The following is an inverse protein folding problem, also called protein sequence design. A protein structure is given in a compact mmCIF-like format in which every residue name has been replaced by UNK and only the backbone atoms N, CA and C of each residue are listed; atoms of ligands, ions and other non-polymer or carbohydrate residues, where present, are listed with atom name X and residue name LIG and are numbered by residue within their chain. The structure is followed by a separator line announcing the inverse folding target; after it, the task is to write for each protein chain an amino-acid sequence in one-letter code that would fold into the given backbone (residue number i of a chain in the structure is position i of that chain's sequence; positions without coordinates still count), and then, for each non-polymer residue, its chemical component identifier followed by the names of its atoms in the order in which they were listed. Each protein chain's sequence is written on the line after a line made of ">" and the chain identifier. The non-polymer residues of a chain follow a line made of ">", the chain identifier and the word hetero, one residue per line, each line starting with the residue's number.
data_IF_620608161506
#
_entry.id   IF_620608161506
#
_cell.length_a   1.000
_cell.length_b   1.000
_cell.length_c   1.000
_cell.angle_alpha   90.00
_cell.angle_beta   90.00
_cell.angle_gamma   90.00
#
_symmetry.space_group_name_H-M   'P 1'
#
loop_
_entity.id
_entity.type
_entity.pdbx_description
1 polymer ?
#
# COMPACT_ATOMS: atom_id res chain seq x y z
N UNK A 1 -2.01 3.05 3.03
CA UNK A 1 -3.26 2.37 2.86
C UNK A 1 -3.88 3.07 2.65
N UNK A 2 -4.67 2.64 1.44
CA UNK A 2 -5.95 3.94 1.04
C UNK A 2 -7.54 2.91 0.53
N UNK A 3 -7.42 1.46 0.89
CA UNK A 3 -8.50 0.54 0.81
C UNK A 3 -9.10 1.14 1.66
N UNK A 4 -10.71 1.04 1.14
CA UNK A 4 -11.83 1.64 2.19
C UNK A 4 -11.25 2.59 2.72
N UNK A 5 -11.01 3.67 2.26
CA UNK A 5 -11.53 5.12 2.58
C UNK A 5 -9.91 5.94 3.12
N UNK A 6 -9.22 4.65 3.96
CA UNK A 6 -8.13 5.11 4.30
C UNK A 6 -7.85 6.17 6.19
N UNK A 7 -6.81 6.22 6.31
CA UNK A 7 -7.11 7.81 7.48
C UNK A 7 -6.24 8.70 6.38
N UNK A 8 -7.01 10.23 6.82
CA UNK A 8 -6.57 11.42 6.25
C UNK A 8 -5.15 11.74 6.69
N UNK A 9 -4.56 13.01 5.77
CA UNK A 9 -3.16 13.25 6.25
C UNK A 9 -2.97 13.71 7.59
N UNK A 10 -3.81 14.39 8.07
CA UNK A 10 -3.97 14.79 9.80
C UNK A 10 -3.46 13.70 10.77
N UNK A 11 -4.07 12.32 10.51
CA UNK A 11 -3.55 11.22 10.97
C UNK A 11 -2.49 10.97 10.92
N UNK A 12 -2.12 10.76 9.63
CA UNK A 12 -0.60 10.72 9.48
C UNK A 12 0.41 11.22 9.80
N UNK A 13 0.23 12.84 9.62
CA UNK A 13 0.79 13.81 10.42
C UNK A 13 1.36 13.67 11.43
N UNK A 14 0.16 13.51 12.55
CA UNK A 14 0.06 13.11 13.93
C UNK A 14 1.37 12.12 14.74
N UNK A 15 0.96 10.95 13.67
CA UNK A 15 1.51 9.81 13.75
C UNK A 15 3.14 9.91 13.99
N UNK A 16 3.68 10.70 12.62
CA UNK A 16 4.75 10.58 12.01
C UNK A 16 5.57 11.65 12.63
N UNK A 17 5.11 13.13 13.82
CA UNK A 17 5.72 13.35 14.97
C UNK A 17 5.77 12.43 16.28
N UNK A 18 5.39 11.22 16.50
CA UNK A 18 5.74 10.47 17.49
C UNK A 18 6.70 9.27 16.62
N UNK A 19 6.16 8.74 15.67
CA UNK A 19 7.21 7.43 15.30
C UNK A 19 7.36 7.93 13.47
N UNK A 20 8.81 8.24 13.52
CA UNK A 20 9.06 8.65 12.74
C UNK A 20 9.07 7.85 11.16
N UNK A 21 9.02 7.93 10.02
CA UNK A 21 9.13 6.73 8.54
C UNK A 21 10.22 6.52 8.87
N UNK A 22 9.90 4.84 8.86
CA UNK A 22 10.89 3.90 9.27
C UNK A 22 11.98 3.82 7.96
N UNK A 23 13.09 3.43 8.41
CA UNK A 23 14.19 3.11 7.37
C UNK A 23 13.92 2.10 6.02
N UNK A 24 14.55 2.18 5.08
CA UNK A 24 14.60 3.25 4.28
C UNK A 24 13.32 4.37 4.04
N UNK A 25 14.20 5.50 4.51
CA UNK A 25 12.47 6.25 4.16
C UNK A 25 12.35 6.51 2.67
N UNK A 26 13.24 6.62 1.81
CA UNK A 26 12.64 6.58 0.48
C UNK A 26 11.71 5.92 -0.06
N UNK A 27 11.62 4.76 0.54
CA UNK A 27 11.07 3.37 0.09
C UNK A 27 9.82 3.20 1.07
N UNK A 28 9.39 4.38 1.81
CA UNK A 28 8.14 4.31 3.07
C UNK A 28 6.80 3.95 2.16
N UNK A 29 6.42 5.13 1.08
CA UNK A 29 5.32 4.82 0.46
C UNK A 29 5.17 3.94 -0.44
N UNK A 30 6.42 3.00 -1.00
CA UNK A 30 6.06 1.74 -1.26
C UNK A 30 5.99 0.69 -0.65
N UNK A 31 6.67 0.12 0.26
CA UNK A 31 6.35 -0.48 1.33
C UNK A 31 4.87 -0.15 1.81
N UNK A 32 4.49 0.81 2.22
CA UNK A 32 2.68 1.27 2.30
C UNK A 32 2.31 0.33 1.21
N UNK A 33 2.66 0.65 -0.27
CA UNK A 33 1.89 -0.08 -1.55
C UNK A 33 2.16 -1.69 -1.57
N UNK A 34 3.04 -2.26 -0.84
CA UNK A 34 3.12 -3.32 -1.11
C UNK A 34 2.81 -4.05 0.19
N UNK A 35 2.19 -3.89 1.53
CA UNK A 35 1.25 -3.98 2.38
C UNK A 35 0.24 -3.83 2.09
N UNK A 36 -0.77 -3.10 1.32
CA UNK A 36 -1.35 -2.88 0.80
C UNK A 36 -2.13 -3.85 -0.52
N UNK A 37 -0.92 -4.11 -1.20
CA UNK A 37 -1.27 -5.53 -2.50
C UNK A 37 -1.88 -6.95 -1.99
N UNK A 38 -0.80 -7.50 -0.80
CA UNK A 38 -1.55 -8.50 -0.03
C UNK A 38 -2.87 -8.00 0.51
N UNK A 39 -3.54 -7.06 1.14
CA UNK A 39 -4.97 -7.01 1.64
C UNK A 39 -5.79 -7.10 0.31
N UNK A 40 -5.19 -6.39 -0.92
CA UNK A 40 -5.68 -6.62 -2.30
C UNK A 40 -6.22 -8.40 -2.91
N UNK A 41 -4.58 -8.48 -3.07
CA UNK A 41 -4.98 -10.21 -3.13
C UNK A 41 -5.77 -11.04 -1.71
N UNK A 42 -5.65 -10.65 -1.02
CA UNK A 42 -6.43 -11.44 0.26
C UNK A 42 -7.94 -11.30 -0.11
N UNK A 43 -8.22 -10.20 -0.47
CA UNK A 43 -9.75 -9.66 -1.14
C UNK A 43 -10.27 -10.38 -2.19
N UNK A 44 -8.91 -10.20 -2.90
CA UNK A 44 -9.70 -10.96 -4.42
C UNK A 44 -9.67 -12.90 -3.81
N UNK A 45 -8.87 -12.94 -3.42
CA UNK A 45 -8.91 -14.96 -2.90
C UNK A 45 -10.45 -14.85 -2.11
N UNK A 46 -10.97 -14.33 -1.53
CA UNK A 46 -12.22 -14.09 -0.24
C UNK A 46 -13.03 -13.55 -1.13
N UNK A 47 -13.46 -12.62 -2.17
CA UNK A 47 -14.27 -12.44 -2.06
C UNK A 47 -14.69 -11.96 -3.97
N UNK A 48 -13.37 -12.74 -4.81
CA UNK A 48 -13.81 -12.70 -6.23
C UNK A 48 -13.09 -11.10 -6.79
N UNK A 49 -13.79 -10.76 -8.29
CA UNK A 49 -13.05 -10.62 -9.34
C UNK A 49 -12.53 -8.79 -9.03
N UNK A 50 -13.50 -8.18 -8.30
CA UNK A 50 -13.46 -6.88 -8.07
C UNK A 50 -12.43 -6.27 -7.48
N UNK A 51 -11.53 -6.91 -7.10
CA UNK A 51 -10.28 -6.78 -6.52
C UNK A 51 -9.26 -6.91 -7.51
N UNK A 52 -9.15 -7.97 -8.01
CA UNK A 52 -8.08 -8.24 -9.30
C UNK A 52 -7.49 -6.84 -9.51
N UNK A 53 -7.71 -5.78 -10.25
CA UNK A 53 -7.66 -5.01 -10.84
C UNK A 53 -6.61 -4.14 -10.05
N UNK A 54 -7.15 -3.87 -8.74
CA UNK A 54 -6.43 -3.18 -7.92
C UNK A 54 -4.98 -3.58 -7.79
N UNK A 55 -5.50 -5.32 -7.13
CA UNK A 55 -3.82 -6.15 -6.97
C UNK A 55 -2.81 -5.78 -8.33
N UNK A 56 -3.48 -5.78 -9.43
CA UNK A 56 -2.56 -5.72 -10.54
C UNK A 56 -1.73 -4.62 -10.76
N UNK A 57 -2.97 -3.56 -10.60
CA UNK A 57 -2.25 -2.00 -10.81
C UNK A 57 -1.20 -1.84 -9.26
N UNK A 58 -1.41 -1.79 -8.63
CA UNK A 58 -0.50 -1.62 -7.60
C UNK A 58 1.38 -2.91 -7.68
N UNK A 59 0.86 -3.76 -7.85
CA UNK A 59 2.04 -4.86 -8.48
C UNK A 59 2.99 -4.37 -9.47
N UNK A 60 2.38 -3.85 -10.97
CA UNK A 60 2.73 -3.34 -11.76
C UNK A 60 3.64 -2.17 -11.88
N UNK A 61 2.80 -1.34 -10.47
CA UNK A 61 3.75 -0.16 -9.62
C UNK A 61 4.95 -0.39 -9.25
N UNK A 62 5.31 -1.38 -8.48
CA UNK A 62 6.07 -2.40 -8.17
C UNK A 62 7.24 -2.46 -8.51
N UNK A 63 6.89 -3.76 -9.53
CA UNK A 63 7.65 -4.49 -10.38
C UNK A 63 8.41 -3.32 -11.71
N UNK A 64 7.88 -2.04 -11.67
CA UNK A 64 8.01 -1.08 -12.62
C UNK A 64 9.57 -0.43 -11.87
N UNK A 65 9.84 -0.28 -10.78
CA UNK A 65 10.76 0.30 -10.26
C UNK A 65 11.78 -1.46 -9.61
N UNK A 66 11.52 -2.02 -9.16
CA UNK A 66 12.43 -3.47 -8.35
C UNK A 66 12.22 -4.68 -9.02
N UNK A 67 11.68 -4.31 -10.13
CA UNK A 67 11.08 -6.09 -11.55
C UNK A 67 12.55 -6.29 -12.04
N UNK A 68 13.37 -5.25 -12.07
CA UNK A 68 14.84 -5.63 -13.20
C UNK A 68 15.90 -6.55 -12.11
#
# INVERSE_FOLDING_TARGET
>A
MKMFGGFGSAFFEAYHRIVPKTEPMEEYEDRVRLYELYHHLNHHAIFGAGYRSGAVSIMQKLLKKYGD
#
